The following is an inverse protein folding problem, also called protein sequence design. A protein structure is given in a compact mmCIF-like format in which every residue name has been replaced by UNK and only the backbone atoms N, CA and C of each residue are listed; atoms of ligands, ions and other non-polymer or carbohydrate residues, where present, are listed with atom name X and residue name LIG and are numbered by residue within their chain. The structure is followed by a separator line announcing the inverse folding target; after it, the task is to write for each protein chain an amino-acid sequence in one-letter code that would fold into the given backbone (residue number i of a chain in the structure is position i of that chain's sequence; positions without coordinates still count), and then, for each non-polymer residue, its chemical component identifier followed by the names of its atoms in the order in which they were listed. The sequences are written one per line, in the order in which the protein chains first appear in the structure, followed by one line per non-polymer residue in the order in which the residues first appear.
data_IF_470059461634
#
_entry.id   IF_470059461634
#
_cell.length_a   1.000
_cell.length_b   1.000
_cell.length_c   1.000
_cell.angle_alpha   90.00
_cell.angle_beta   90.00
_cell.angle_gamma   90.00
#
_symmetry.space_group_name_H-M   'P 1'
#
loop_
_entity.id
_entity.type
_entity.pdbx_description
1 polymer ?
#
# COMPACT_ATOMS: atom_id res chain seq x y z
N UNK A 1 23.89 -45.10 -32.14
CA UNK A 1 24.59 -44.26 -32.06
C UNK A 1 23.94 -43.13 -32.56
N UNK A 2 22.94 -42.71 -31.84
CA UNK A 2 21.72 -41.33 -31.43
C UNK A 2 21.57 -41.12 -30.26
N UNK A 3 22.42 -40.09 -29.15
CA UNK A 3 22.42 -39.48 -27.87
C UNK A 3 23.17 -38.87 -27.34
N UNK A 4 24.09 -38.19 -27.91
CA UNK A 4 25.49 -37.40 -28.09
C UNK A 4 24.91 -36.15 -27.97
N UNK A 5 23.79 -35.14 -28.21
CA UNK A 5 23.68 -33.88 -29.11
C UNK A 5 22.66 -33.17 -28.62
N UNK A 6 21.90 -33.01 -27.23
CA UNK A 6 21.09 -32.24 -26.43
C UNK A 6 21.31 -31.44 -25.58
N UNK A 7 22.64 -32.02 -25.47
CA UNK A 7 23.07 -30.91 -23.68
C UNK A 7 24.15 -29.56 -24.26
N UNK A 8 24.35 -29.55 -25.45
CA UNK A 8 25.34 -28.32 -26.14
C UNK A 8 24.41 -27.02 -26.55
N UNK A 9 23.06 -27.11 -26.23
CA UNK A 9 22.69 -25.61 -26.59
C UNK A 9 21.84 -25.07 -25.31
N UNK A 10 22.12 -24.99 -24.38
CA UNK A 10 21.35 -24.37 -23.07
C UNK A 10 23.03 -23.20 -22.33
N UNK A 11 24.01 -23.25 -23.40
CA UNK A 11 24.85 -21.94 -22.41
C UNK A 11 25.31 -21.41 -23.70
N UNK A 12 24.25 -20.07 -23.97
CA UNK A 12 24.42 -18.93 -24.31
C UNK A 12 25.44 -18.04 -23.84
N UNK A 13 26.80 -18.25 -23.98
CA UNK A 13 27.54 -17.21 -23.12
C UNK A 13 27.37 -15.98 -23.90
N UNK A 14 27.53 -14.87 -23.08
CA UNK A 14 27.40 -13.15 -23.48
C UNK A 14 28.76 -13.43 -24.60
N UNK A 15 28.26 -12.99 -25.66
CA UNK A 15 29.63 -12.48 -26.94
C UNK A 15 30.55 -11.79 -26.12
N UNK A 16 31.57 -11.94 -26.60
CA UNK A 16 33.35 -11.63 -26.04
C UNK A 16 33.46 -9.72 -26.19
N UNK A 17 32.22 -9.52 -27.08
CA UNK A 17 32.01 -7.79 -27.24
C UNK A 17 31.07 -7.00 -26.10
N UNK A 18 30.07 -8.39 -25.45
CA UNK A 18 29.40 -7.64 -24.38
C UNK A 18 30.54 -7.23 -22.90
N UNK A 19 31.89 -7.79 -22.99
CA UNK A 19 32.35 -7.83 -22.20
C UNK A 19 33.65 -6.16 -21.93
N UNK A 20 33.65 -5.91 -22.96
CA UNK A 20 34.04 -4.91 -23.57
C UNK A 20 33.41 -3.76 -23.50
N UNK A 21 31.95 -3.67 -23.90
CA UNK A 21 31.16 -2.44 -23.76
C UNK A 21 31.24 -1.82 -22.49
N UNK A 22 31.26 -0.21 -22.80
CA UNK A 22 31.71 1.08 -21.92
C UNK A 22 30.27 1.16 -21.76
N UNK A 23 30.14 1.24 -20.28
CA UNK A 23 28.88 2.00 -19.61
C UNK A 23 27.93 2.69 -20.34
N UNK A 24 28.39 3.47 -20.97
CA UNK A 24 28.05 4.95 -22.52
C UNK A 24 27.63 4.07 -23.62
N UNK A 25 28.02 2.92 -23.72
CA UNK A 25 27.55 1.83 -24.84
C UNK A 25 26.18 0.88 -24.40
N UNK A 26 26.37 0.29 -23.37
CA UNK A 26 25.29 0.02 -22.45
C UNK A 26 24.11 0.56 -22.61
N UNK A 27 24.08 1.71 -22.29
CA UNK A 27 23.34 2.80 -22.13
C UNK A 27 22.53 3.42 -23.64
N UNK A 28 23.55 3.43 -24.37
CA UNK A 28 22.88 3.24 -25.77
C UNK A 28 22.28 2.05 -26.58
N UNK A 29 22.60 0.82 -26.29
CA UNK A 29 21.92 -0.13 -26.52
C UNK A 29 20.46 -0.27 -25.50
N UNK A 30 20.44 -0.21 -24.22
CA UNK A 30 19.03 0.14 -24.17
C UNK A 30 18.09 1.20 -24.20
N UNK A 31 18.64 2.27 -24.86
CA UNK A 31 18.03 3.28 -25.13
C UNK A 31 17.98 4.71 -24.60
N UNK A 32 18.83 4.48 -23.26
CA UNK A 32 18.58 5.39 -21.82
C UNK A 32 19.63 6.36 -22.61
N UNK A 33 19.47 7.67 -23.61
CA UNK A 33 20.06 8.71 -23.24
C UNK A 33 20.00 9.50 -22.28
N UNK A 34 21.28 10.21 -21.58
CA UNK A 34 21.09 11.07 -20.39
C UNK A 34 21.87 11.77 -21.52
N UNK A 35 21.29 13.18 -21.31
CA UNK A 35 21.28 14.48 -21.61
C UNK A 35 21.07 15.51 -20.48
N UNK A 36 21.73 16.79 -20.70
CA UNK A 36 21.13 18.34 -19.96
C UNK A 36 20.13 19.19 -20.74
N UNK A 37 19.25 19.12 -19.94
CA UNK A 37 17.83 20.09 -20.07
C UNK A 37 17.70 21.16 -19.35
N UNK A 38 17.30 22.07 -20.25
CA UNK A 38 16.58 23.32 -19.18
C UNK A 38 15.45 23.12 -18.47
N UNK A 39 15.35 23.37 -17.28
CA UNK A 39 14.18 23.10 -16.46
C UNK A 39 12.81 23.74 -16.64
N UNK A 40 13.16 24.68 -17.85
CA UNK A 40 11.76 25.06 -18.77
C UNK A 40 11.12 24.40 -19.75
N UNK A 41 11.75 23.16 -19.99
CA UNK A 41 11.46 22.06 -21.07
C UNK A 41 10.74 20.94 -20.37
N UNK A 42 11.00 20.77 -18.63
CA UNK A 42 10.56 19.90 -18.06
C UNK A 42 8.97 20.17 -17.99
N UNK A 43 8.12 19.26 -17.53
CA UNK A 43 6.57 19.09 -17.39
C UNK A 43 6.26 18.33 -16.07
N UNK A 44 5.89 18.73 -15.07
CA UNK A 44 5.06 17.28 -14.67
C UNK A 44 4.11 16.74 -14.92
N UNK A 45 4.34 15.58 -14.35
CA UNK A 45 3.58 14.06 -14.74
C UNK A 45 1.83 14.54 -15.10
N UNK A 46 0.92 14.51 -15.98
CA UNK A 46 -0.36 14.75 -15.81
C UNK A 46 -1.15 13.96 -14.47
N UNK A 47 -1.78 14.30 -13.90
CA UNK A 47 -2.48 13.73 -12.78
C UNK A 47 -1.56 12.96 -12.13
N UNK A 48 -0.15 13.23 -11.61
CA UNK A 48 0.23 13.12 -10.63
C UNK A 48 0.07 12.55 -9.66
N UNK A 49 -0.38 10.99 -8.66
CA UNK A 49 -0.21 10.66 -7.61
C UNK A 49 -0.15 11.39 -6.04
N UNK A 50 0.88 11.68 -6.42
CA UNK A 50 1.82 12.16 -4.71
C UNK A 50 1.76 13.44 -4.69
N UNK A 51 1.70 14.27 -3.44
CA UNK A 51 2.47 14.97 -3.67
C UNK A 51 3.22 15.97 -3.25
N UNK A 52 4.21 16.95 -3.93
CA UNK A 52 5.43 17.48 -3.67
C UNK A 52 5.00 18.76 -2.42
N UNK A 53 5.75 18.23 -1.48
CA UNK A 53 5.64 19.19 0.11
C UNK A 53 6.68 19.78 0.10
N UNK A 54 6.52 20.92 0.63
CA UNK A 54 7.69 21.99 1.32
C UNK A 54 7.75 22.17 2.16
N UNK A 55 8.34 20.57 2.88
CA UNK A 55 8.89 20.19 4.11
C UNK A 55 10.27 20.57 4.67
N UNK A 56 10.27 20.32 5.68
CA UNK A 56 12.53 20.37 6.13
C UNK A 56 12.82 19.71 5.33
N UNK A 57 12.47 18.52 4.88
CA UNK A 57 13.05 17.32 3.73
C UNK A 57 13.19 17.77 2.76
N UNK A 58 12.43 19.05 2.33
CA UNK A 58 12.71 19.84 0.80
C UNK A 58 13.56 20.50 1.00
N UNK A 59 13.70 21.08 2.47
CA UNK A 59 15.04 22.77 2.53
C UNK A 59 16.15 22.11 2.33
N UNK A 60 16.28 20.75 2.99
CA UNK A 60 17.49 20.04 3.42
C UNK A 60 17.87 19.41 1.88
N UNK A 61 17.05 18.78 0.65
CA UNK A 61 17.56 18.47 -0.52
C UNK A 61 17.37 20.13 -1.40
N UNK A 62 17.04 21.40 -1.22
CA UNK A 62 17.42 22.46 -1.83
C UNK A 62 19.13 22.62 -1.33
N UNK A 63 19.10 22.60 -0.11
CA UNK A 63 20.66 22.82 0.36
C UNK A 63 21.68 21.92 -0.72
N UNK A 64 20.73 20.69 -0.63
CA UNK A 64 22.14 19.77 -0.60
C UNK A 64 22.21 20.22 -2.60
N UNK A 65 21.51 20.42 -3.15
CA UNK A 65 21.57 21.05 -4.82
C UNK A 65 22.33 22.14 -5.02
N UNK A 66 21.97 23.18 -3.56
CA UNK A 66 23.08 24.18 -4.08
C UNK A 66 24.29 23.76 -3.87
N UNK A 67 24.99 22.92 -2.82
CA UNK A 67 26.50 22.62 -2.63
C UNK A 67 26.57 21.71 -3.52
N UNK A 68 26.04 20.54 -3.89
CA UNK A 68 26.47 19.69 -4.89
C UNK A 68 25.78 18.98 -6.00
N UNK A 69 24.90 19.91 -6.63
CA UNK A 69 24.25 19.85 -7.55
C UNK A 69 22.69 18.34 -7.72
N UNK A 70 22.31 18.46 -8.84
CA UNK A 70 21.38 17.18 -8.77
C UNK A 70 22.34 16.00 -9.04
N UNK A 71 22.70 14.70 -8.09
CA UNK A 71 23.65 13.71 -8.19
C UNK A 71 22.87 12.47 -8.72
N UNK A 72 21.39 12.36 -8.42
CA UNK A 72 20.82 11.43 -9.26
C UNK A 72 19.87 12.09 -10.41
N UNK A 73 19.87 11.34 -11.72
CA UNK A 73 19.25 12.07 -12.78
C UNK A 73 17.83 12.04 -12.31
N UNK A 74 17.18 12.79 -13.17
CA UNK A 74 15.37 12.48 -13.23
C UNK A 74 15.30 11.55 -14.62
N UNK A 75 14.10 10.82 -14.54
CA UNK A 75 13.69 10.09 -15.56
C UNK A 75 12.51 10.93 -16.60
N UNK A 76 12.36 10.81 -17.71
CA UNK A 76 11.34 11.73 -18.16
C UNK A 76 11.31 10.79 -19.50
N UNK A 77 10.29 11.47 -20.59
CA UNK A 77 10.00 11.06 -21.49
C UNK A 77 9.55 12.37 -22.72
N UNK A 78 10.31 12.28 -23.82
CA UNK A 78 9.58 12.95 -25.00
C UNK A 78 7.67 13.44 -24.74
N UNK A 79 7.87 14.64 -25.19
CA UNK A 79 6.08 15.23 -25.33
C UNK A 79 5.84 15.06 -26.86
N UNK A 80 5.06 14.85 -27.01
CA UNK A 80 3.96 15.36 -28.93
C UNK A 80 4.27 17.21 -29.14
N UNK A 81 4.17 17.61 -28.21
CA UNK A 81 3.92 19.18 -27.89
C UNK A 81 5.42 19.62 -28.29
N UNK A 82 6.28 19.07 -27.64
CA UNK A 82 7.68 19.44 -27.36
C UNK A 82 8.00 19.60 -25.86
N UNK A 83 9.26 19.12 -25.48
CA UNK A 83 9.83 19.07 -23.82
C UNK A 83 9.46 17.85 -23.58
N UNK A 84 9.89 17.96 -22.52
CA UNK A 84 10.05 16.41 -21.89
C UNK A 84 9.29 16.42 -20.34
N UNK A 85 8.05 15.24 -20.19
CA UNK A 85 7.42 14.58 -18.98
C UNK A 85 8.38 13.62 -18.49
N UNK A 86 7.94 14.54 -16.70
CA UNK A 86 8.94 13.95 -15.76
C UNK A 86 7.96 12.43 -15.38
N UNK A 87 8.47 11.00 -15.38
CA UNK A 87 8.04 10.10 -14.78
C UNK A 87 8.73 9.75 -13.61
N UNK A 88 9.80 9.76 -13.34
CA UNK A 88 10.48 10.04 -11.75
C UNK A 88 11.39 11.22 -11.34
N UNK A 89 11.05 11.75 -10.18
CA UNK A 89 12.46 12.88 -9.43
C UNK A 89 11.17 14.03 -9.75
N UNK A 90 10.16 13.70 -9.47
CA UNK A 90 9.27 15.39 -9.04
C UNK A 90 9.89 16.19 -7.79
N UNK A 91 10.04 15.79 -6.52
CA UNK A 91 10.76 16.30 -5.80
C UNK A 91 12.29 17.27 -6.38
N UNK A 92 12.90 16.09 -6.85
CA UNK A 92 14.68 16.99 -7.26
C UNK A 92 14.39 18.00 -8.00
N UNK A 93 13.53 17.92 -9.39
CA UNK A 93 12.64 19.19 -10.17
C UNK A 93 11.99 20.14 -9.60
N UNK A 94 11.51 19.93 -8.55
CA UNK A 94 10.85 21.08 -7.79
C UNK A 94 12.02 21.79 -6.54
N UNK A 95 13.17 20.98 -6.08
CA UNK A 95 13.76 21.79 -5.28
C UNK A 95 15.02 22.00 -6.38
N UNK A 96 15.37 21.44 -7.27
CA UNK A 96 15.89 22.41 -8.57
C UNK A 96 16.04 23.49 -8.76
N UNK A 97 14.11 24.09 -9.28
CA UNK A 97 13.73 25.33 -9.34
C UNK A 97 14.15 26.71 -7.90
N UNK A 98 13.71 25.54 -7.11
CA UNK A 98 13.82 25.95 -5.86
C UNK A 98 15.29 26.62 -5.38
N UNK A 99 16.35 26.03 -5.69
CA UNK A 99 17.92 26.16 -5.75
C UNK A 99 18.35 27.03 -6.48
N UNK A 100 17.17 27.10 -7.80
CA UNK A 100 17.61 28.44 -8.96
C UNK A 100 18.85 27.88 -10.23
N UNK A 101 18.38 26.61 -10.60
CA UNK A 101 19.21 25.39 -11.40
C UNK A 101 18.52 26.27 -13.06
N UNK A 102 19.28 26.52 -13.49
CA UNK A 102 18.36 26.79 -15.27
C UNK A 102 18.89 24.91 -15.76
N UNK A 103 19.26 24.10 -15.49
CA UNK A 103 19.72 23.13 -16.59
C UNK A 103 19.66 21.81 -15.36
N UNK A 104 19.30 20.62 -15.56
CA UNK A 104 19.03 19.08 -15.16
C UNK A 104 19.76 18.18 -15.88
N UNK A 105 20.29 17.32 -15.69
CA UNK A 105 20.72 15.75 -15.94
C UNK A 105 19.43 14.50 -15.82
N UNK A 106 19.24 14.28 -17.06
CA UNK A 106 17.89 13.74 -17.34
C UNK A 106 18.23 12.66 -18.16
N UNK A 107 17.41 11.60 -17.81
CA UNK A 107 17.34 10.11 -18.22
C UNK A 107 16.61 9.90 -19.07
N UNK A 108 16.37 10.29 -20.44
CA UNK A 108 15.36 9.99 -21.52
C UNK A 108 15.29 8.62 -21.87
N UNK A 109 13.73 8.38 -21.17
CA UNK A 109 13.20 7.42 -21.70
C UNK A 109 12.01 6.92 -22.87
N UNK A 110 11.97 6.37 -23.60
CA UNK A 110 10.84 6.22 -24.87
C UNK A 110 10.12 5.36 -24.53
N UNK A 111 8.89 5.61 -23.92
CA UNK A 111 7.94 4.88 -23.19
C UNK A 111 6.53 5.04 -23.55
N UNK A 112 5.58 4.75 -23.57
CA UNK A 112 4.53 4.83 -23.66
C UNK A 112 3.66 5.22 -22.89
N UNK A 113 2.35 5.70 -22.45
CA UNK A 113 1.73 6.28 -21.68
C UNK A 113 1.75 5.70 -20.61
N UNK A 114 1.04 4.32 -20.95
CA UNK A 114 0.77 3.34 -19.82
C UNK A 114 1.76 2.94 -18.74
N UNK A 115 3.07 2.38 -19.63
CA UNK A 115 4.24 2.04 -19.15
C UNK A 115 4.96 3.45 -18.41
N UNK A 116 4.96 4.67 -18.88
CA UNK A 116 4.91 5.70 -18.43
C UNK A 116 4.20 5.97 -16.80
N UNK A 117 2.94 5.52 -16.63
CA UNK A 117 2.52 5.59 -15.53
C UNK A 117 2.52 4.26 -14.57
N UNK A 118 3.32 2.85 -15.30
CA UNK A 118 3.52 2.26 -14.53
C UNK A 118 4.91 2.55 -13.77
N UNK A 119 5.72 2.77 -14.71
CA UNK A 119 6.78 3.46 -14.15
C UNK A 119 7.34 4.21 -12.84
N UNK A 120 6.18 5.30 -12.88
CA UNK A 120 6.00 6.08 -12.12
C UNK A 120 5.64 6.29 -10.52
N UNK A 121 4.66 5.16 -10.51
CA UNK A 121 3.66 4.24 -9.73
C UNK A 121 4.82 3.30 -9.37
N UNK A 122 5.73 2.67 -9.53
CA UNK A 122 6.69 2.03 -9.00
C UNK A 122 7.74 2.62 -8.32
N UNK A 123 8.27 3.62 -8.67
CA UNK A 123 9.07 4.45 -8.51
C UNK A 123 9.23 5.07 -7.36
N UNK A 124 7.70 5.33 -6.90
CA UNK A 124 7.10 6.30 -5.84
C UNK A 124 6.39 5.07 -4.69
N UNK A 125 5.74 4.19 -5.23
CA UNK A 125 4.84 3.47 -4.02
C UNK A 125 5.65 2.61 -2.70
N UNK A 126 7.11 2.51 -2.70
CA UNK A 126 8.09 1.84 -1.97
C UNK A 126 8.43 3.26 -0.80
N UNK A 127 7.85 4.20 -1.02
CA UNK A 127 8.46 5.92 0.06
C UNK A 127 7.47 5.14 1.53
N UNK A 128 8.62 5.59 2.14
CA UNK A 128 8.28 5.73 3.61
C UNK A 128 7.20 6.18 4.11
N UNK A 129 6.74 7.46 3.62
CA UNK A 129 5.57 8.42 4.23
C UNK A 129 4.81 8.29 2.69
N UNK A 130 3.49 7.54 2.67
CA UNK A 130 2.49 8.04 1.83
C UNK A 130 1.14 7.89 2.33
N UNK A 131 0.41 8.36 1.63
CA UNK A 131 -0.98 9.04 2.18
C UNK A 131 -1.79 7.61 1.93
N UNK A 132 -2.65 7.18 2.76
CA UNK A 132 -3.88 6.29 2.32
C UNK A 132 -4.07 6.76 0.83
N UNK A 133 -4.64 7.84 0.53
CA UNK A 133 -5.53 8.49 -0.70
C UNK A 133 -4.68 8.72 -1.67
N UNK A 134 -3.47 9.04 -1.82
CA UNK A 134 -1.96 8.73 -2.97
C UNK A 134 -1.94 7.54 -3.13
N UNK A 135 -1.75 6.29 -2.35
CA UNK A 135 -1.42 5.29 -2.34
C UNK A 135 -2.66 4.21 -3.47
N UNK A 136 -4.32 4.94 -2.53
CA UNK A 136 -5.06 4.53 -3.35
C UNK A 136 -5.07 4.98 -4.87
N UNK A 137 -4.71 6.39 -4.94
CA UNK A 137 -5.04 6.72 -6.54
C UNK A 137 -3.59 6.39 -7.35
N UNK A 138 -2.81 6.36 -7.06
CA UNK A 138 -1.63 5.60 -7.52
C UNK A 138 -1.79 3.83 -7.86
N UNK A 139 -2.45 3.48 -7.15
CA UNK A 139 -2.70 1.78 -7.32
C UNK A 139 -3.93 1.65 -8.61
N UNK A 140 -4.87 2.75 -8.35
CA UNK A 140 -5.89 2.87 -9.47
C UNK A 140 -5.64 3.07 -10.63
N UNK A 141 -4.65 4.23 -11.07
CA UNK A 141 -3.67 4.69 -11.71
C UNK A 141 -3.10 3.42 -12.80
N UNK A 142 -1.76 2.79 -11.77
CA UNK A 142 -1.11 1.40 -12.60
C UNK A 142 -1.93 0.30 -12.59
N UNK A 143 -3.36 0.64 -12.15
CA UNK A 143 -4.23 -1.13 -12.35
C UNK A 143 -5.40 -0.42 -13.49
N UNK A 144 -5.47 0.13 -13.94
CA UNK A 144 -5.80 0.87 -15.70
C UNK A 144 -4.85 0.62 -16.39
N UNK A 145 -3.86 1.26 -16.43
CA UNK A 145 -2.67 1.51 -16.90
C UNK A 145 -2.33 -0.17 -18.02
N UNK A 146 -1.90 -1.17 -16.54
CA UNK A 146 -2.11 -2.20 -16.67
C UNK A 146 -3.19 -3.49 -17.83
N UNK A 147 -4.32 -2.87 -17.14
CA UNK A 147 -5.68 -3.59 -18.29
C UNK A 147 -5.71 -3.09 -19.32
N UNK A 148 -5.32 -1.56 -19.68
CA UNK A 148 -5.09 -0.86 -20.97
C UNK A 148 -4.04 -1.87 -21.66
N UNK A 149 -2.59 -1.91 -21.19
CA UNK A 149 -1.17 -2.65 -22.03
C UNK A 149 -1.85 -4.16 -22.38
N UNK A 150 -2.48 -5.16 -21.15
CA UNK A 150 -2.65 -6.38 -21.30
C UNK A 150 -3.61 -6.57 -22.51
N UNK A 151 -5.02 -5.27 -22.79
CA UNK A 151 -6.19 -5.44 -23.96
C UNK A 151 -5.24 -5.22 -25.61
N UNK A 152 -4.39 -4.45 -25.56
CA UNK A 152 -3.76 -3.97 -26.86
C UNK A 152 -2.71 -5.48 -27.05
N UNK A 153 -1.77 -6.08 -26.22
CA UNK A 153 -1.31 -7.45 -26.44
C UNK A 153 -1.98 -8.08 -27.04
N UNK A 154 -3.64 -8.45 -26.89
CA UNK A 154 -4.83 -9.43 -27.50
C UNK A 154 -4.76 -9.20 -29.01
N UNK A 155 -4.67 -8.44 -29.20
CA UNK A 155 -5.40 -7.76 -30.93
C UNK A 155 -4.14 -8.62 -31.89
N UNK A 156 -3.25 -9.34 -30.91
CA UNK A 156 -1.67 -9.54 -32.03
C UNK A 156 -1.27 -10.99 -31.76
N UNK A 157 -2.35 -12.08 -30.90
CA UNK A 157 -1.84 -13.84 -30.94
C UNK A 157 -2.99 -13.90 -29.98
N UNK A 158 -3.74 -14.99 -30.78
CA UNK A 158 -4.61 -16.53 -30.01
C UNK A 158 -5.17 -16.21 -29.04
N UNK A 159 -6.85 -16.63 -28.78
CA UNK A 159 -7.55 -16.78 -28.22
C UNK A 159 -7.23 -18.10 -27.22
N UNK A 160 -7.82 -17.87 -25.80
CA UNK A 160 -7.72 -18.75 -24.73
C UNK A 160 -7.04 -18.42 -23.62
N UNK A 161 -8.01 -17.57 -22.91
CA UNK A 161 -8.02 -17.45 -21.15
C UNK A 161 -8.77 -16.27 -21.02
N UNK A 162 -10.16 -16.67 -20.60
CA UNK A 162 -11.59 -16.39 -20.50
C UNK A 162 -11.50 -16.22 -18.54
N UNK A 163 -10.30 -15.85 -17.87
CA UNK A 163 -10.74 -15.52 -16.40
C UNK A 163 -10.10 -14.70 -15.52
N UNK A 164 -11.21 -13.65 -15.66
CA UNK A 164 -10.95 -12.30 -15.10
C UNK A 164 -9.75 -11.70 -15.01
N UNK A 165 -9.28 -10.68 -15.72
CA UNK A 165 -8.08 -9.58 -16.22
C UNK A 165 -7.72 -9.26 -15.07
N UNK A 166 -9.19 -9.07 -14.04
CA UNK A 166 -8.45 -8.11 -12.77
C UNK A 166 -8.05 -8.63 -11.68
N UNK A 167 -8.27 -10.17 -11.38
CA UNK A 167 -7.51 -10.75 -10.38
C UNK A 167 -5.70 -11.15 -11.11
N UNK A 168 -5.93 -10.88 -12.21
CA UNK A 168 -4.05 -10.97 -12.20
C UNK A 168 -3.65 -9.89 -12.14
N UNK A 169 -3.91 -8.40 -12.99
CA UNK A 169 -3.27 -7.18 -12.32
C UNK A 169 -3.18 -7.03 -11.16
N UNK A 170 -4.56 -6.96 -10.27
CA UNK A 170 -4.24 -6.98 -8.79
C UNK A 170 -3.34 -7.85 -8.08
N UNK A 171 -3.24 -9.06 -8.75
CA UNK A 171 -1.97 -10.13 -7.81
C UNK A 171 -0.91 -9.82 -8.39
N UNK A 172 -0.54 -9.17 -9.45
CA UNK A 172 1.29 -8.91 -9.51
C UNK A 172 1.22 -7.36 -8.88
N UNK A 173 0.66 -6.53 -9.54
CA UNK A 173 0.32 -5.63 -8.76
C UNK A 173 0.82 -5.64 -6.66
N UNK A 174 0.56 -7.08 -6.40
CA UNK A 174 0.11 -7.10 -4.89
C UNK A 174 1.77 -7.60 -4.89
N UNK A 175 1.98 -8.62 -5.17
CA UNK A 175 3.49 -9.11 -5.73
C UNK A 175 4.52 -7.66 -5.65
N UNK A 176 4.57 -6.66 -6.25
CA UNK A 176 5.29 -5.82 -6.56
C UNK A 176 5.47 -5.30 -5.47
N UNK A 177 4.42 -4.82 -4.51
CA UNK A 177 4.45 -3.89 -3.57
C UNK A 177 4.40 -4.87 -2.21
N UNK A 178 4.36 -6.30 -2.34
CA UNK A 178 4.25 -7.07 -0.73
C UNK A 178 2.71 -7.29 -0.25
N UNK A 179 1.93 -6.66 -0.93
CA UNK A 179 0.39 -6.40 -0.53
C UNK A 179 -0.68 -7.92 -1.29
N UNK A 180 -1.67 -7.89 -0.36
CA UNK A 180 -2.49 -9.09 -0.41
C UNK A 180 -3.42 -8.54 -1.97
N UNK A 181 -3.92 -9.40 -3.22
CA UNK A 181 -5.14 -8.84 -4.13
C UNK A 181 -5.80 -7.72 -3.31
N UNK A 182 -6.59 -8.52 -2.64
CA UNK A 182 -7.55 -8.35 -2.21
C UNK A 182 -7.08 -6.73 -1.08
N UNK A 183 -6.17 -6.51 -0.72
CA UNK A 183 -6.01 -5.45 -0.24
C UNK A 183 -5.34 -4.18 -1.13
N UNK A 184 -5.23 -4.39 -2.59
CA UNK A 184 -4.82 -3.90 -3.37
C UNK A 184 -6.51 -3.17 -3.69
N UNK A 185 -6.79 -3.98 -4.08
CA UNK A 185 -8.85 -3.78 -4.28
C UNK A 185 -9.17 -2.81 -3.26
N UNK A 186 -8.86 -3.11 -1.99
CA UNK A 186 -9.78 -2.50 -1.10
C UNK A 186 -8.93 -0.99 -0.57
N UNK A 187 -7.64 -0.38 -1.62
CA UNK A 187 -7.12 0.70 -1.98
C UNK A 187 -7.58 1.26 -2.85
N UNK A 188 -7.84 0.66 -4.30
CA UNK A 188 -8.77 1.40 -4.92
C UNK A 188 -10.06 1.39 -4.71
N UNK A 189 -10.44 0.96 -3.86
CA UNK A 189 -11.81 1.31 -3.46
C UNK A 189 -11.91 2.77 -2.84
N UNK A 190 -11.15 3.14 -2.15
CA UNK A 190 -11.34 4.59 -1.38
C UNK A 190 -11.05 5.45 -2.55
N UNK A 191 -11.49 5.65 -3.30
CA UNK A 191 -11.21 6.40 -5.03
C UNK A 191 -12.41 6.86 -4.62
N UNK A 192 -13.31 5.56 -4.92
CA UNK A 192 -14.93 6.08 -4.62
C UNK A 192 -15.44 7.23 -3.65
N UNK A 193 -15.10 7.37 -2.57
CA UNK A 193 -15.34 8.19 -1.26
C UNK A 193 -15.59 9.92 -1.86
N UNK A 194 -16.11 10.95 -1.61
CA UNK A 194 -16.67 11.81 -2.13
C UNK A 194 -15.14 12.93 -1.27
N UNK A 195 -14.91 14.00 -1.57
CA UNK A 195 -13.24 14.18 -1.74
C UNK A 195 -12.83 14.89 0.06
N UNK A 196 -14.62 15.09 0.79
CA UNK A 196 -14.27 15.32 2.44
C UNK A 196 -13.81 14.15 2.79
N UNK A 197 -14.74 13.18 2.57
CA UNK A 197 -14.03 11.91 3.31
C UNK A 197 -12.36 11.04 2.66
N UNK A 198 -12.08 11.91 1.83
CA UNK A 198 -10.75 11.37 1.36
C UNK A 198 -9.67 12.29 2.31
N UNK A 199 -10.08 13.22 2.73
CA UNK A 199 -9.09 14.12 3.08
C UNK A 199 -9.30 13.40 4.92
N UNK A 200 -10.43 13.03 4.99
CA UNK A 200 -10.73 12.58 6.89
C UNK A 200 -9.62 11.19 7.03
N UNK A 201 -9.79 10.62 5.65
CA UNK A 201 -9.06 8.94 5.52
C UNK A 201 -7.58 9.62 6.06
N UNK A 202 -7.22 10.70 4.95
CA UNK A 202 -5.56 10.79 4.48
C UNK A 202 -5.20 11.66 6.56
N UNK A 203 -6.09 12.44 6.83
CA UNK A 203 -5.99 13.36 8.14
C UNK A 203 -5.68 12.06 9.47
N UNK A 204 -6.26 10.70 9.24
CA UNK A 204 -6.57 9.69 9.83
C UNK A 204 -7.28 9.63 10.87
N UNK A 205 -8.87 11.04 10.46
CA UNK A 205 -9.53 10.78 11.48
C UNK A 205 -10.85 9.61 11.03
N UNK A 206 -10.77 9.39 9.87
CA UNK A 206 -11.33 8.39 9.63
C UNK A 206 -10.44 7.04 9.55
N UNK A 207 -10.71 5.86 9.88
CA UNK A 207 -9.72 4.64 9.70
C UNK A 207 -9.84 4.40 8.48
N UNK A 208 -9.18 3.17 7.89
CA UNK A 208 -8.97 2.48 6.73
C UNK A 208 -10.00 1.77 6.49
N UNK A 209 -10.69 1.01 7.59
CA UNK A 209 -11.38 -0.10 7.36
C UNK A 209 -12.98 0.41 6.64
N UNK A 210 -12.96 1.19 8.17
CA UNK A 210 -14.39 1.84 8.03
C UNK A 210 -15.20 2.70 6.90
N UNK A 211 -13.48 3.62 6.30
CA UNK A 211 -13.38 4.47 5.33
C UNK A 211 -13.91 3.17 4.15
N UNK A 212 -13.16 2.09 3.62
CA UNK A 212 -13.60 1.17 2.60
C UNK A 212 -15.08 0.50 2.70
N UNK A 213 -15.71 0.63 3.81
CA UNK A 213 -17.09 -0.07 3.69
C UNK A 213 -18.22 1.28 3.38
N UNK A 214 -17.76 2.56 3.90
CA UNK A 214 -18.18 3.83 3.48
C UNK A 214 -18.43 3.79 1.79
N UNK A 215 -17.33 3.98 1.30
CA UNK A 215 -16.88 3.55 -0.32
C UNK A 215 -18.13 2.94 -1.04
N UNK A 216 -18.45 2.05 -0.61
CA UNK A 216 -19.86 1.15 -1.40
C UNK A 216 -21.10 1.99 -0.93
N UNK A 217 -20.87 3.06 -0.13
CA UNK A 217 -22.36 4.39 -0.21
C UNK A 217 -22.75 4.61 -1.46
N UNK A 218 -23.42 5.19 -1.97
CA UNK A 218 -23.48 5.90 -2.83
C UNK A 218 -23.43 7.60 -2.51
N UNK A 219 -22.74 8.75 -3.35
CA UNK A 219 -22.30 10.34 -2.88
C UNK A 219 -23.19 10.81 -2.41
N UNK A 220 -24.71 10.47 -2.40
CA UNK A 220 -25.78 11.38 -1.33
C UNK A 220 -25.75 10.76 -0.12
N UNK A 221 -25.27 10.06 0.10
CA UNK A 221 -25.48 8.76 1.50
C UNK A 221 -24.27 9.13 2.36
N UNK A 222 -22.71 8.84 1.28
CA UNK A 222 -21.79 9.53 1.95
C UNK A 222 -21.91 11.09 2.16
N UNK A 223 -22.48 11.77 2.12
CA UNK A 223 -23.11 13.44 2.08
C UNK A 223 -23.54 13.24 3.43
N UNK A 224 -24.20 12.59 2.98
CA UNK A 224 -25.43 12.40 4.90
C UNK A 224 -25.17 11.99 5.65
N UNK A 225 -24.23 10.80 5.59
CA UNK A 225 -22.99 10.46 6.61
C UNK A 225 -21.92 11.35 7.32
N UNK A 226 -21.66 12.04 5.95
CA UNK A 226 -20.63 13.68 6.36
C UNK A 226 -21.36 14.61 7.26
N UNK A 227 -22.55 15.18 6.95
CA UNK A 227 -23.11 15.85 7.71
C UNK A 227 -23.51 15.48 8.69
N UNK A 228 -23.90 13.93 9.65
CA UNK A 228 -24.52 13.93 10.71
C UNK A 228 -23.22 13.02 11.09
N UNK A 229 -22.07 13.02 10.78
CA UNK A 229 -20.40 12.45 11.07
C UNK A 229 -19.89 13.90 12.47
N UNK A 230 -20.33 15.33 11.11
CA UNK A 230 -19.58 16.22 11.46
C UNK A 230 -20.48 16.96 12.69
N UNK A 231 -21.93 17.16 12.74
CA UNK A 231 -22.75 17.66 13.72
C UNK A 231 -22.71 16.60 15.07
N UNK A 232 -22.12 15.61 15.04
CA UNK A 232 -22.33 15.04 16.12
C UNK A 232 -20.94 14.34 16.85
N UNK A 233 -19.75 14.89 15.93
CA UNK A 233 -18.32 14.84 16.16
C UNK A 233 -17.82 13.62 16.23
N UNK A 234 -18.75 12.91 15.45
CA UNK A 234 -18.42 11.12 15.50
C UNK A 234 -17.63 10.50 14.72
N UNK A 235 -16.65 9.85 14.40
CA UNK A 235 -16.50 8.51 13.91
C UNK A 235 -16.90 6.99 13.67
N UNK A 236 -16.80 6.50 12.67
CA UNK A 236 -18.10 5.21 12.52
C UNK A 236 -16.93 4.21 13.03
N UNK A 237 -17.44 3.26 13.64
CA UNK A 237 -16.48 1.90 14.08
C UNK A 237 -16.83 1.12 12.58
N UNK A 238 -16.22 0.17 12.95
CA UNK A 238 -16.11 -0.92 11.21
C UNK A 238 -17.21 -1.66 11.24
N UNK A 239 -17.86 -2.22 12.54
CA UNK A 239 -19.51 -2.56 12.61
C UNK A 239 -20.82 -1.56 12.03
N UNK A 240 -20.58 -0.50 12.43
CA UNK A 240 -21.67 0.72 12.21
C UNK A 240 -21.19 1.18 10.37
N UNK A 241 -19.97 0.99 10.06
CA UNK A 241 -19.91 1.13 8.86
C UNK A 241 -20.40 -0.03 7.41
N UNK A 242 -20.04 -1.48 8.18
CA UNK A 242 -20.56 -2.55 7.32
C UNK A 242 -22.34 -2.54 7.43
N UNK A 243 -22.35 -1.85 8.88
CA UNK A 243 -24.55 -1.74 9.16
C UNK A 243 -24.96 -0.84 7.94
N UNK A 244 -23.94 0.36 7.71
CA UNK A 244 -24.39 1.45 6.74
C UNK A 244 -24.26 1.18 5.35
N UNK A 245 -23.40 0.28 4.82
CA UNK A 245 -23.26 -0.53 3.45
C UNK A 245 -24.19 -1.68 3.61
N UNK A 246 -24.55 -1.86 4.21
CA UNK A 246 -25.46 -3.37 4.31
C UNK A 246 -27.55 -2.62 3.46
N UNK A 247 -27.27 -1.78 5.10
CA UNK A 247 -28.71 -0.52 4.38
C UNK A 247 -28.65 -0.01 3.34
N UNK A 248 -27.64 0.18 2.58
CA UNK A 248 -27.75 1.39 1.11
C UNK A 248 -27.45 -0.19 0.24
N UNK A 249 -26.81 -1.10 0.12
CA UNK A 249 -27.13 -1.96 -1.20
C UNK A 249 -28.79 -2.99 -1.22
N UNK A 250 -29.41 -2.35 0.10
CA UNK A 250 -30.63 -2.99 0.43
C UNK A 250 -32.09 -1.55 0.04
N UNK A 251 -31.46 -0.89 -0.22
CA UNK A 251 -31.91 0.83 -0.67
C UNK A 251 -32.42 1.09 -0.02
N UNK A 252 -32.36 0.93 1.72
CA UNK A 252 -33.21 1.24 3.08
C UNK A 252 -32.55 2.14 3.60
N UNK A 253 -31.35 2.52 3.56
CA UNK A 253 -30.43 3.44 4.11
C UNK A 253 -31.32 5.20 4.47
N UNK A 254 -31.99 5.27 5.13
CA UNK A 254 -32.64 6.68 5.63
C UNK A 254 -32.00 7.16 6.24
N UNK A 255 -31.94 9.21 6.47
CA UNK A 255 -31.43 9.90 7.72
C UNK A 255 -31.66 9.29 9.05
N UNK A 256 -32.95 8.78 9.59
CA UNK A 256 -33.57 7.89 10.86
C UNK A 256 -32.42 7.06 11.11
N UNK A 257 -32.55 5.57 9.92
CA UNK A 257 -31.65 4.78 9.81
C UNK A 257 -29.98 4.90 9.90
N UNK A 258 -29.39 5.66 9.35
CA UNK A 258 -28.28 6.29 9.67
C UNK A 258 -28.02 6.58 11.29
N UNK A 259 -29.36 7.75 11.82
CA UNK A 259 -29.01 7.83 13.26
C UNK A 259 -28.93 6.94 14.03
N UNK A 260 -29.78 5.73 13.94
CA UNK A 260 -30.14 4.42 14.54
C UNK A 260 -28.17 3.72 14.40
N UNK A 261 -28.18 3.74 13.32
CA UNK A 261 -26.94 2.63 13.14
C UNK A 261 -26.17 3.54 14.17
N UNK A 262 -25.82 5.04 13.53
CA UNK A 262 -24.25 5.20 14.79
C UNK A 262 -24.91 5.72 15.96
N UNK A 263 -26.11 5.79 16.01
CA UNK A 263 -26.13 6.15 17.95
C UNK A 263 -25.91 4.89 18.35
N UNK A 264 -26.30 3.60 17.85
CA UNK A 264 -25.66 2.43 18.83
C UNK A 264 -24.55 2.20 19.44
N UNK A 265 -24.83 2.08 20.45
CA UNK A 265 -23.84 2.29 21.58
C UNK A 265 -22.92 0.82 20.69
N UNK A 266 -21.57 0.93 20.78
CA UNK A 266 -20.76 -0.18 20.77
C UNK A 266 -20.58 -0.81 21.78
N UNK A 267 -21.30 -2.66 21.22
CA UNK A 267 -21.36 -3.50 22.44
C UNK A 267 -20.08 -2.98 23.53
N UNK A 268 -20.10 -2.90 24.55
CA UNK A 268 -19.64 -3.07 25.41
C UNK A 268 -18.78 -3.85 25.45
N UNK A 269 -17.48 -4.34 24.94
CA UNK A 269 -16.55 -5.31 24.73
C UNK A 269 -16.14 -5.62 26.23
N UNK A 270 -16.61 -6.68 27.40
CA UNK A 270 -16.95 -7.33 28.20
C UNK A 270 -15.28 -7.52 28.23
N UNK A 271 -14.36 -6.73 29.49
CA UNK A 271 -13.14 -6.77 30.05
C UNK A 271 -12.53 -8.23 29.43
N UNK A 272 -12.00 -8.74 28.54
CA UNK A 272 -11.77 -9.95 27.85
C UNK A 272 -10.71 -10.07 29.29
N UNK A 273 -11.44 -11.19 30.04
CA UNK A 273 -10.63 -12.37 31.09
C UNK A 273 -9.26 -12.20 30.51
N UNK A 274 -8.30 -11.96 31.35
CA UNK A 274 -6.63 -11.91 31.13
C UNK A 274 -6.78 -13.65 30.82
N UNK A 275 -6.21 -13.96 29.91
CA UNK A 275 -5.94 -15.27 29.15
C UNK A 275 -5.01 -15.64 29.35
N UNK A 276 -4.11 -16.33 30.04
CA UNK A 276 -2.88 -16.96 30.56
C UNK A 276 -2.34 -18.10 29.20
N UNK A 277 -2.07 -17.67 28.50
CA UNK A 277 -1.68 -18.55 27.35
C UNK A 277 -0.22 -19.28 27.33
N UNK A 278 -0.56 -20.39 28.33
CA UNK A 278 0.72 -21.57 28.50
C UNK A 278 0.66 -22.72 27.46
N UNK A 279 2.58 -22.20 27.06
CA UNK A 279 2.79 -23.14 26.12
C UNK A 279 2.54 -24.45 26.40
N UNK A 280 1.90 -25.55 26.11
CA UNK A 280 1.58 -26.81 26.74
C UNK A 280 2.72 -27.50 26.55
N UNK A 281 3.78 -27.85 25.77
CA UNK A 281 5.16 -28.33 25.51
C UNK A 281 5.89 -28.19 26.46
N UNK A 282 6.06 -26.53 26.74
CA UNK A 282 6.70 -26.51 28.38
C UNK A 282 6.02 -26.78 29.46
N UNK A 283 5.13 -26.77 29.75
CA UNK A 283 3.98 -28.01 30.68
C UNK A 283 3.98 -29.58 31.20
N UNK A 284 3.80 -29.96 29.96
CA UNK A 284 3.49 -31.28 29.76
C UNK A 284 5.05 -31.88 30.34
N UNK A 285 6.49 -31.47 30.26
CA UNK A 285 6.99 -32.38 31.06
C UNK A 285 6.73 -32.47 32.72
N UNK A 286 6.37 -31.40 33.27
CA UNK A 286 5.56 -31.97 34.27
C UNK A 286 4.34 -33.15 34.58
N UNK A 287 4.11 -33.64 33.85
CA UNK A 287 2.90 -34.40 33.62
C UNK A 287 3.11 -35.72 33.00
N UNK A 288 2.26 -36.54 33.59
CA UNK A 288 2.60 -38.18 33.10
C UNK A 288 2.21 -38.38 31.34
N UNK A 289 3.35 -39.02 30.62
CA UNK A 289 2.52 -39.08 29.19
C UNK A 289 1.35 -39.94 29.24
N UNK A 290 0.39 -38.88 28.00
CA UNK A 290 -1.34 -39.53 28.13
C UNK A 290 -2.03 -38.75 28.88
N UNK A 291 -1.41 -37.55 29.60
CA UNK A 291 -2.09 -35.87 29.77
C UNK A 291 -3.24 -35.45 29.07
N UNK A 292 -4.44 -35.45 28.85
CA UNK A 292 -5.13 -34.54 28.05
C UNK A 292 -4.96 -33.07 28.66
N UNK A 293 -4.54 -32.08 27.83
CA UNK A 293 -5.02 -30.46 28.12
C UNK A 293 -5.95 -30.28 28.90
N UNK A 294 -7.27 -30.49 29.11
CA UNK A 294 -8.02 -30.12 30.31
C UNK A 294 -7.52 -30.97 31.28
N UNK A 295 -6.96 -32.18 31.35
CA UNK A 295 -6.33 -32.72 32.70
C UNK A 295 -4.92 -32.06 33.18
N UNK A 296 -4.53 -31.09 32.68
CA UNK A 296 -2.83 -31.03 33.30
C UNK A 296 -3.84 -29.57 33.77
N UNK A 297 -4.65 -28.75 32.81
CA UNK A 297 -5.28 -26.88 33.40
C UNK A 297 -6.31 -27.67 35.05
N UNK A 298 -6.59 -28.12 34.86
CA UNK A 298 -7.54 -28.85 36.41
C UNK A 298 -6.36 -29.08 37.26
N UNK A 299 -5.19 -30.17 36.94
CA UNK A 299 -4.33 -30.02 38.10
C UNK A 299 -3.45 -28.67 38.35
N UNK A 300 -3.11 -27.85 37.46
CA UNK A 300 -2.67 -26.56 37.40
C UNK A 300 -3.55 -26.05 38.91
N UNK A 301 -4.60 -25.62 38.38
CA UNK A 301 -5.49 -24.71 39.47
C UNK A 301 -5.64 -25.32 40.70
N UNK A 302 -5.77 -26.64 40.44
CA UNK A 302 -5.65 -27.25 42.37
C UNK A 302 -4.31 -27.33 42.68
N UNK A 303 -3.32 -26.81 42.25
CA UNK A 303 -1.84 -26.90 42.77
C UNK A 303 -2.12 -25.64 43.07
N UNK A 304 -2.32 -24.58 42.27
CA UNK A 304 -2.66 -23.10 42.31
C UNK A 304 -3.29 -22.72 43.92
N UNK A 305 -4.48 -23.39 43.59
CA UNK A 305 -5.77 -23.55 44.77
C UNK A 305 -4.95 -23.70 45.99
N UNK A 306 -4.10 -24.79 45.92
CA UNK A 306 -3.21 -25.29 47.25
C UNK A 306 -2.44 -24.69 47.93
N UNK A 307 -1.46 -23.69 46.81
CA UNK A 307 -0.54 -22.91 47.07
C UNK A 307 -1.22 -21.67 47.63
N UNK A 308 -1.91 -21.16 47.46
CA UNK A 308 -2.17 -19.67 47.45
C UNK A 308 -3.41 -19.86 49.00
N UNK A 309 -4.01 -21.12 49.43
CA UNK A 309 -4.83 -20.99 50.58
C UNK A 309 -3.43 -22.00 52.09
N UNK A 310 -2.70 -22.31 51.39
CA UNK A 310 -1.04 -22.44 51.98
C UNK A 310 -0.30 -21.45 52.63
N UNK A 311 -0.50 -20.03 51.60
CA UNK A 311 0.25 -18.76 51.78
C UNK A 311 -1.32 -18.22 52.79
N UNK A 312 -1.62 -17.87 52.40
CA UNK A 312 -2.89 -17.30 53.23
C UNK A 312 -2.93 -17.51 54.68
N UNK A 313 -2.62 -19.17 55.04
CA UNK A 313 -2.43 -19.26 56.28
C UNK A 313 -1.15 -18.75 57.04
N UNK A 314 -0.23 -19.35 56.27
CA UNK A 314 0.84 -18.60 56.67
C UNK A 314 1.13 -17.02 57.19
N UNK A 315 0.47 -16.04 56.07
CA UNK A 315 0.00 -15.02 56.35
C UNK A 315 -0.66 -14.42 57.71
N UNK A 316 -1.84 -14.86 57.59
CA UNK A 316 -1.97 -14.66 59.40
C UNK A 316 -1.77 -15.34 60.10
N UNK A 317 -0.77 -16.45 60.60
CA UNK A 317 0.27 -16.65 61.03
C UNK A 317 1.34 -15.80 61.69
N UNK A 318 1.59 -15.05 61.54
CA UNK A 318 2.86 -14.27 61.29
C UNK A 318 1.95 -12.52 61.81
N UNK A 319 0.57 -12.47 61.15
CA UNK A 319 0.19 -11.29 61.75
C UNK A 319 -0.44 -11.42 63.56
N UNK A 320 -0.69 -12.92 63.85
CA UNK A 320 -0.94 -13.12 65.16
C UNK A 320 0.26 -13.30 66.16
N UNK A 321 1.64 -12.93 65.93
CA UNK A 321 3.03 -12.88 66.60
C UNK A 321 2.96 -11.74 65.99
#
# INVERSE_FOLDING_TARGET
MAAKNKFMNAMKMPAIADMFSSEADRQRESGDLVTEVSLSELHPFVNHPFEVRDDEDMQKLVDSIKENGVLTNLTVRPRDEGGYEIISGHRRFHAAQLAGLDKIKVQVRNVDDDQAIIDMVDANIQREHISPMEKARALKMKNEAMKRSAGRRKENGCQLDTHFPEAKTATQIGADVGESPKQIFRYIRLNELIPELQKKVDSNTLKFNPAVELSYLTPDEQQSFLDYAEAQDCTPSLSQAQKLKAASKEGTLTLDKLEEIMSAQKPSVAPREPVLNINVSKVAQYFPTGCTKQQMENRILKILESYFRQMAHEQAHEEER
#
